data_IF_474677955302
#
_entry.id   IF_474677955302
#
_cell.length_a   1.000
_cell.length_b   1.000
_cell.length_c   1.000
_cell.angle_alpha   90.00
_cell.angle_beta   90.00
_cell.angle_gamma   90.00
#
_symmetry.space_group_name_H-M   'P 1'
#
loop_
_entity.id
_entity.type
_entity.pdbx_description
1 polymer ?
#
# COMPACT_ATOMS: atom_id res chain seq x y z
N UNK A 1 55.85 28.93 -41.55
CA UNK A 1 54.00 27.76 -42.21
C UNK A 1 53.26 27.26 -41.05
N UNK A 2 53.99 27.92 -39.48
CA UNK A 2 53.37 27.17 -38.62
C UNK A 2 52.21 27.43 -37.75
N UNK A 3 51.62 28.90 -38.29
CA UNK A 3 50.77 29.24 -37.71
C UNK A 3 49.29 28.44 -37.85
N UNK A 4 49.38 28.11 -39.02
CA UNK A 4 48.01 27.53 -39.37
C UNK A 4 47.29 26.19 -38.85
N UNK A 5 48.38 25.10 -38.26
CA UNK A 5 47.54 24.65 -38.20
C UNK A 5 47.45 24.28 -36.41
N UNK A 6 47.78 25.82 -35.01
CA UNK A 6 47.18 26.05 -34.14
C UNK A 6 45.72 26.33 -33.96
N UNK A 7 45.69 27.10 -35.51
CA UNK A 7 44.32 28.15 -35.21
C UNK A 7 43.07 26.62 -35.99
N UNK A 8 43.55 26.11 -36.66
CA UNK A 8 42.60 24.85 -36.85
C UNK A 8 42.15 23.75 -35.82
N UNK A 9 43.09 23.96 -34.44
CA UNK A 9 42.73 22.81 -33.77
C UNK A 9 42.46 23.67 -32.33
N UNK A 10 42.22 24.82 -32.64
CA UNK A 10 41.53 25.61 -31.41
C UNK A 10 39.83 25.53 -32.35
N UNK A 11 40.02 25.85 -33.21
CA UNK A 11 38.56 26.18 -33.92
C UNK A 11 37.80 24.55 -33.35
N UNK A 12 38.33 23.26 -33.75
CA UNK A 12 37.52 22.07 -33.55
C UNK A 12 37.60 22.17 -31.92
N UNK A 13 38.64 22.49 -31.01
CA UNK A 13 38.14 22.02 -29.31
C UNK A 13 37.07 23.15 -29.38
N UNK A 14 36.92 24.92 -29.85
CA UNK A 14 35.43 25.12 -29.22
C UNK A 14 34.39 25.31 -29.91
N UNK A 15 34.59 24.49 -31.06
CA UNK A 15 32.81 23.86 -31.96
C UNK A 15 32.66 22.64 -30.90
N UNK A 16 33.82 21.58 -30.37
CA UNK A 16 33.30 20.50 -29.56
C UNK A 16 32.65 20.91 -28.08
N UNK A 17 33.77 21.56 -27.48
CA UNK A 17 33.15 22.42 -26.70
C UNK A 17 31.54 22.87 -26.50
N UNK A 18 31.39 23.46 -27.71
CA UNK A 18 29.90 24.36 -27.58
C UNK A 18 28.56 23.57 -28.03
N UNK A 19 29.39 22.26 -28.65
CA UNK A 19 28.64 21.31 -28.80
C UNK A 19 27.93 19.71 -27.51
N UNK A 20 28.75 20.26 -26.75
CA UNK A 20 28.66 19.53 -25.19
C UNK A 20 28.31 20.76 -24.45
N UNK A 21 28.10 21.85 -24.51
CA UNK A 21 27.59 22.45 -23.57
C UNK A 21 25.83 22.52 -24.14
N UNK A 22 25.61 22.63 -25.01
CA UNK A 22 24.07 22.46 -26.00
C UNK A 22 23.47 21.22 -25.36
N UNK A 23 24.53 20.06 -25.56
CA UNK A 23 23.84 18.76 -25.04
C UNK A 23 23.71 18.69 -23.68
N UNK A 24 24.53 19.62 -22.75
CA UNK A 24 24.14 19.41 -21.05
C UNK A 24 22.63 20.26 -20.79
N UNK A 25 22.38 20.89 -21.77
CA UNK A 25 21.40 22.42 -21.41
C UNK A 25 19.74 21.80 -21.59
N UNK A 26 20.06 20.71 -23.30
CA UNK A 26 19.08 19.92 -23.29
C UNK A 26 18.72 18.63 -22.27
N UNK A 27 19.91 18.23 -21.78
CA UNK A 27 19.74 16.80 -20.92
C UNK A 27 19.13 18.21 -19.78
N UNK A 28 19.59 18.83 -19.06
CA UNK A 28 18.95 19.63 -18.14
C UNK A 28 17.45 20.18 -18.12
N UNK A 29 16.84 20.40 -19.68
CA UNK A 29 15.58 20.60 -19.90
C UNK A 29 14.71 19.32 -19.48
N UNK A 30 15.40 18.25 -20.22
CA UNK A 30 14.61 16.79 -20.32
C UNK A 30 14.64 16.45 -18.91
N UNK A 31 15.35 16.44 -17.71
CA UNK A 31 15.35 15.88 -16.74
C UNK A 31 14.11 17.10 -15.91
N UNK A 32 14.26 18.53 -16.06
CA UNK A 32 13.11 19.30 -15.40
C UNK A 32 12.12 18.44 -15.98
N UNK A 33 12.12 18.65 -17.32
CA UNK A 33 10.68 17.66 -17.50
C UNK A 33 9.88 16.64 -17.03
N UNK A 34 10.69 15.84 -17.09
CA UNK A 34 10.52 14.41 -16.11
C UNK A 34 10.25 14.41 -14.87
N UNK A 35 10.85 15.49 -13.89
CA UNK A 35 10.89 15.66 -13.37
C UNK A 35 9.48 16.43 -12.54
N UNK A 36 9.25 16.90 -13.53
CA UNK A 36 7.42 17.85 -13.28
C UNK A 36 6.63 16.56 -13.99
N UNK A 37 6.84 16.33 -14.48
CA UNK A 37 5.36 15.45 -14.95
C UNK A 37 5.58 13.50 -14.47
N UNK A 38 6.62 12.89 -14.71
CA UNK A 38 6.65 11.62 -14.16
C UNK A 38 5.84 11.25 -13.17
N UNK A 39 5.91 12.36 -11.86
CA UNK A 39 4.95 11.63 -10.99
C UNK A 39 3.43 11.74 -10.91
N UNK A 40 3.15 12.91 -11.68
CA UNK A 40 2.00 12.84 -12.06
C UNK A 40 1.62 12.19 -12.94
N UNK A 41 2.38 11.15 -13.84
CA UNK A 41 1.71 10.65 -14.83
C UNK A 41 1.75 8.67 -14.60
N UNK A 42 2.69 8.54 -13.03
CA UNK A 42 2.57 7.83 -12.42
C UNK A 42 1.17 7.82 -11.48
N UNK A 43 1.03 8.93 -10.35
CA UNK A 43 -0.11 8.68 -10.21
C UNK A 43 -1.44 8.88 -10.69
N UNK A 44 -1.70 8.97 -11.62
CA UNK A 44 -2.65 8.69 -12.88
C UNK A 44 -2.61 7.29 -13.27
N UNK A 45 -1.60 6.66 -13.49
CA UNK A 45 -2.03 5.08 -13.63
C UNK A 45 -2.04 4.50 -12.69
N UNK A 46 -1.71 4.93 -11.59
CA UNK A 46 -1.76 4.10 -10.28
C UNK A 46 -3.00 4.01 -9.80
N UNK A 47 -4.05 5.37 -9.62
CA UNK A 47 -5.17 5.93 -9.37
C UNK A 47 -5.96 4.96 -10.81
N UNK A 48 -5.96 4.88 -12.05
CA UNK A 48 -6.80 4.50 -12.61
C UNK A 48 -6.38 2.49 -12.77
N UNK A 49 -5.60 1.98 -12.31
CA UNK A 49 -5.40 0.78 -11.88
C UNK A 49 -6.15 0.12 -10.30
N UNK A 50 -6.09 1.23 -9.82
CA UNK A 50 -6.89 0.76 -7.91
C UNK A 50 -8.72 0.95 -8.51
N UNK A 51 -8.93 2.03 -9.14
CA UNK A 51 -10.40 2.22 -9.83
C UNK A 51 -10.60 0.47 -10.12
N UNK A 52 -9.87 0.39 -11.50
CA UNK A 52 -10.76 -1.16 -11.77
C UNK A 52 -10.53 -2.40 -10.96
N UNK A 53 -9.50 -2.24 -10.01
CA UNK A 53 -9.75 -3.35 -8.78
C UNK A 53 -10.39 -3.16 -7.58
N UNK A 54 -10.83 -1.87 -7.95
CA UNK A 54 -11.85 -1.30 -6.43
C UNK A 54 -12.55 -2.94 -6.71
N UNK A 55 -12.51 -3.36 -5.09
CA UNK A 55 -14.24 -4.42 -4.86
C UNK A 55 -15.22 -3.32 -5.02
N UNK A 56 -16.39 -3.70 -5.52
CA UNK A 56 -18.05 -3.30 -5.70
C UNK A 56 -18.31 -3.54 -4.23
N UNK A 57 -18.29 -2.94 -3.14
CA UNK A 57 -18.74 -2.97 -2.13
C UNK A 57 -20.12 -2.39 -2.35
N UNK A 58 -21.77 -3.22 -2.26
CA UNK A 58 -22.87 -2.42 -1.76
C UNK A 58 -22.99 -1.34 -1.12
N UNK A 59 -23.27 -0.45 -0.87
CA UNK A 59 -23.53 0.87 -0.37
C UNK A 59 -24.86 0.17 0.63
N UNK A 60 -24.30 0.06 2.03
CA UNK A 60 -25.36 -0.38 3.07
C UNK A 60 -26.50 0.77 2.41
N UNK A 61 -27.68 0.01 1.87
CA UNK A 61 -29.19 0.78 1.93
C UNK A 61 -29.56 0.77 3.40
N UNK A 62 -29.32 1.98 3.97
CA UNK A 62 -29.64 2.37 5.53
C UNK A 62 -31.58 1.90 6.01
N UNK A 63 -32.00 0.60 4.81
CA UNK A 63 -33.56 0.93 4.63
C UNK A 63 -33.38 -0.49 5.64
N UNK A 64 -32.82 -1.75 5.80
CA UNK A 64 -33.33 -2.63 6.47
C UNK A 64 -32.28 -3.10 7.95
N UNK A 65 -32.62 -2.26 8.86
CA UNK A 65 -31.89 -2.75 10.30
C UNK A 65 -33.26 -3.67 10.72
N UNK A 66 -32.90 -5.23 10.48
CA UNK A 66 -33.96 -5.84 11.70
C UNK A 66 -33.38 -5.47 12.64
N UNK A 67 -34.41 -4.93 13.88
CA UNK A 67 -34.43 -4.79 15.26
C UNK A 67 -33.72 -6.13 16.10
N UNK A 68 -32.97 -6.23 16.32
CA UNK A 68 -32.19 -6.95 17.24
C UNK A 68 -31.77 -6.37 18.54
N UNK A 69 -32.44 -5.96 19.14
CA UNK A 69 -32.22 -5.33 20.35
C UNK A 69 -33.33 -5.55 21.51
N UNK A 70 -33.54 -7.27 21.56
CA UNK A 70 -34.04 -7.56 22.85
C UNK A 70 -33.03 -8.24 23.86
N UNK A 71 -32.24 -8.08 24.26
CA UNK A 71 -31.55 -8.87 25.22
C UNK A 71 -32.61 -9.36 26.62
N UNK A 72 -32.58 -10.55 26.27
CA UNK A 72 -33.10 -11.23 27.37
C UNK A 72 -31.96 -12.13 27.91
N UNK A 73 -31.86 -12.13 28.91
CA UNK A 73 -30.88 -12.76 30.18
C UNK A 73 -31.90 -13.30 31.22
N UNK A 74 -31.53 -15.04 31.05
CA UNK A 74 -31.68 -15.71 32.24
C UNK A 74 -33.69 -16.50 31.95
N UNK A 75 -33.29 -18.09 31.48
CA UNK A 75 -34.35 -18.67 32.01
C UNK A 75 -34.11 -19.90 30.96
N UNK A 76 -32.90 -21.23 31.74
CA UNK A 76 -32.74 -22.60 31.08
C UNK A 76 -33.86 -23.44 30.79
N UNK A 77 -34.23 -23.73 29.93
CA UNK A 77 -35.37 -25.16 29.62
C UNK A 77 -35.16 -25.85 28.04
N UNK A 78 -34.13 -27.16 28.24
CA UNK A 78 -34.69 -27.71 27.58
C UNK A 78 -35.67 -28.04 27.05
N UNK A 79 -35.70 -26.77 25.48
CA UNK A 79 -37.54 -27.35 24.85
C UNK A 79 -36.56 -27.72 23.75
N UNK A 80 -36.72 -29.49 23.04
CA UNK A 80 -36.55 -29.82 22.12
C UNK A 80 -38.07 -29.22 21.18
N UNK A 81 -37.88 -28.70 20.14
CA UNK A 81 -38.42 -28.06 19.20
C UNK A 81 -38.02 -28.94 18.23
N UNK A 82 -38.61 -29.35 17.05
CA UNK A 82 -38.30 -29.60 16.08
C UNK A 82 -37.58 -28.62 15.59
N UNK A 83 -35.81 -28.66 15.30
CA UNK A 83 -35.49 -28.08 14.48
C UNK A 83 -35.27 -27.94 13.07
N UNK A 84 -36.18 -26.75 13.10
CA UNK A 84 -35.81 -26.21 11.81
C UNK A 84 -34.64 -26.31 10.77
N UNK A 85 -34.73 -27.41 9.89
CA UNK A 85 -33.54 -28.02 9.05
C UNK A 85 -32.95 -26.89 8.40
N UNK A 86 -32.73 -25.72 8.50
CA UNK A 86 -32.42 -24.56 7.68
C UNK A 86 -32.23 -23.88 9.18
N UNK A 87 -32.42 -23.51 9.83
CA UNK A 87 -31.52 -23.09 11.44
C UNK A 87 -30.55 -24.21 11.88
N UNK A 88 -30.74 -25.88 11.73
CA UNK A 88 -29.57 -26.66 11.82
C UNK A 88 -27.99 -26.48 10.85
N UNK A 89 -28.95 -26.30 9.83
CA UNK A 89 -27.73 -26.24 8.56
C UNK A 89 -26.70 -24.89 8.77
N UNK A 90 -27.84 -23.73 9.34
CA UNK A 90 -26.93 -22.32 9.83
C UNK A 90 -25.97 -22.01 10.83
N UNK A 91 -26.92 -22.99 11.98
CA UNK A 91 -25.83 -23.14 13.31
C UNK A 91 -24.48 -24.20 12.66
N UNK A 92 -24.13 -24.99 12.14
CA UNK A 92 -23.16 -25.93 11.88
C UNK A 92 -22.49 -24.89 11.06
N UNK A 93 -22.97 -24.10 9.96
CA UNK A 93 -22.22 -23.42 9.24
C UNK A 93 -21.06 -22.83 10.03
N UNK A 94 -22.12 -21.61 10.75
CA UNK A 94 -21.64 -20.28 12.04
C UNK A 94 -20.20 -21.40 12.93
N UNK A 95 -20.25 -22.42 13.23
CA UNK A 95 -19.46 -23.38 13.68
C UNK A 95 -18.29 -24.04 12.70
N UNK A 96 -18.67 -24.10 12.08
CA UNK A 96 -17.65 -24.49 10.64
C UNK A 96 -16.51 -23.38 10.60
N UNK A 97 -17.81 -22.10 10.61
CA UNK A 97 -16.58 -20.66 10.24
C UNK A 97 -15.64 -20.29 11.29
N UNK A 98 -16.19 -20.51 12.85
CA UNK A 98 -15.96 -20.34 14.02
C UNK A 98 -14.23 -20.81 14.23
N UNK A 99 -14.96 -22.57 13.89
CA UNK A 99 -13.65 -23.51 14.23
C UNK A 99 -12.32 -22.88 13.14
N UNK A 100 -12.29 -22.90 12.30
CA UNK A 100 -11.68 -22.47 10.81
C UNK A 100 -10.84 -20.98 11.28
N UNK A 101 -11.95 -20.31 11.49
CA UNK A 101 -11.35 -18.73 12.18
C UNK A 101 -10.42 -18.78 13.46
N UNK A 102 -10.81 -19.71 14.31
CA UNK A 102 -9.78 -20.55 15.33
C UNK A 102 -8.46 -21.03 14.63
N UNK A 103 -8.50 -21.84 14.12
CA UNK A 103 -7.23 -22.81 13.49
C UNK A 103 -6.20 -21.74 13.07
N UNK A 104 -6.66 -20.58 12.08
CA UNK A 104 -5.84 -19.38 11.09
C UNK A 104 -5.80 -19.19 12.15
N UNK A 105 -6.19 -18.02 13.53
CA UNK A 105 -5.64 -17.34 14.43
C UNK A 105 -3.87 -17.41 15.03
N UNK A 106 -3.43 -18.46 15.47
CA UNK A 106 -1.98 -19.29 15.73
C UNK A 106 -1.55 -18.69 14.57
N UNK A 107 -1.21 -19.08 13.34
CA UNK A 107 -0.85 -18.30 11.92
C UNK A 107 -0.88 -16.87 12.14
N UNK A 108 -1.82 -16.48 12.53
CA UNK A 108 -1.87 -14.87 12.32
C UNK A 108 -1.14 -14.10 13.49
N UNK A 109 -1.00 -14.47 14.58
CA UNK A 109 -0.61 -14.08 15.52
C UNK A 109 1.19 -14.97 15.91
N UNK A 110 1.43 -15.21 15.54
CA UNK A 110 2.76 -15.36 14.92
C UNK A 110 3.14 -14.89 13.78
N UNK A 111 2.81 -14.30 12.98
CA UNK A 111 3.26 -13.52 11.74
C UNK A 111 3.30 -12.22 12.39
N UNK A 112 2.01 -11.91 13.17
CA UNK A 112 2.16 -10.52 13.99
C UNK A 112 3.39 -10.17 14.49
N UNK A 113 3.26 -11.32 15.65
CA UNK A 113 4.82 -11.32 16.53
C UNK A 113 6.28 -11.21 15.49
N UNK A 114 6.46 -11.91 14.10
CA UNK A 114 7.43 -11.66 13.22
C UNK A 114 7.57 -10.65 12.78
N UNK A 115 6.22 -9.95 12.84
CA UNK A 115 6.13 -8.19 11.58
C UNK A 115 7.06 -7.19 12.51
N UNK A 116 6.33 -7.44 14.28
CA UNK A 116 6.97 -6.80 15.28
C UNK A 116 8.31 -6.92 15.60
N UNK A 117 8.77 -7.63 15.89
CA UNK A 117 10.16 -8.25 16.04
C UNK A 117 11.19 -7.76 14.68
N UNK A 118 10.71 -7.28 13.33
CA UNK A 118 11.62 -6.68 12.35
C UNK A 118 11.52 -5.77 12.33
N UNK A 119 10.27 -4.81 12.84
CA UNK A 119 9.71 -3.59 13.00
C UNK A 119 10.77 -3.01 14.15
N UNK A 120 11.13 -3.67 15.35
CA UNK A 120 12.31 -3.19 16.46
C UNK A 120 13.36 -3.47 16.36
N UNK A 121 13.74 -4.42 15.45
CA UNK A 121 15.00 -4.39 14.46
C UNK A 121 15.72 -3.62 13.80
N UNK A 122 14.22 -2.88 12.89
CA UNK A 122 14.50 -1.61 12.03
C UNK A 122 14.96 -0.25 12.54
N UNK A 123 14.20 -0.08 13.40
CA UNK A 123 14.22 1.19 14.51
C UNK A 123 15.53 1.07 15.45
N UNK A 124 15.87 -0.02 15.50
CA UNK A 124 17.18 -0.15 16.65
C UNK A 124 18.94 0.27 15.38
N UNK A 125 18.56 -0.06 14.25
CA UNK A 125 19.43 0.74 13.44
C UNK A 125 19.34 1.87 12.89
N UNK A 126 19.86 2.28 13.15
CA UNK A 126 19.94 4.18 12.70
C UNK A 126 19.58 4.41 10.84
N UNK A 127 18.65 3.77 10.90
CA UNK A 127 18.45 4.14 9.11
C UNK A 127 17.73 5.06 9.15
N UNK A 128 17.76 6.04 8.43
CA UNK A 128 17.34 7.37 7.96
C UNK A 128 15.95 7.10 7.87
N UNK A 129 15.13 6.90 8.66
CA UNK A 129 13.61 6.81 8.48
C UNK A 129 12.94 8.42 8.88
N UNK A 130 12.08 8.38 7.84
CA UNK A 130 11.47 10.08 7.46
C UNK A 130 10.64 9.79 8.82
N UNK A 131 10.69 11.15 9.31
CA UNK A 131 10.40 11.20 10.59
C UNK A 131 9.35 11.44 10.75
N UNK A 132 8.21 11.36 9.86
CA UNK A 132 6.86 10.91 9.93
C UNK A 132 6.39 10.04 10.34
N UNK A 133 7.60 8.48 10.37
CA UNK A 133 7.19 7.04 10.40
C UNK A 133 7.95 6.95 11.54
N UNK A 134 8.60 7.90 12.53
CA UNK A 134 9.07 7.42 13.90
C UNK A 134 8.34 7.66 14.91
N UNK A 135 8.09 6.19 15.76
CA UNK A 135 7.70 6.17 16.40
C UNK A 135 7.80 6.94 17.28
N UNK A 136 7.16 7.83 18.06
CA UNK A 136 6.81 8.87 19.20
C UNK A 136 7.23 8.44 20.74
N UNK A 137 8.38 8.44 21.86
CA UNK A 137 8.67 8.03 22.73
C UNK A 137 7.40 8.35 23.52
N UNK A 138 6.62 7.76 24.40
CA UNK A 138 5.86 8.29 25.54
C UNK A 138 6.85 7.91 26.71
N UNK A 139 7.55 8.81 27.35
CA UNK A 139 8.33 8.03 28.37
C UNK A 139 7.46 7.95 29.50
#
# INVERSE_FOLDING_TARGET
>A
MFRKNSEMVEDVEDSDIETLESDIKQMAQKLLQYRSTLPDQLNNTLVSVLAIQRPHFPQPSLSSIPSALELNICGGESSSAPEDPEIAKKVKLLNEKISSNCSAMPVVLKNMKNCIAKFDKFDSNNAIINPSFKRKRNG
#
